data_IF_168471426613
#
_entry.id   IF_168471426613
#
_cell.length_a   1.000
_cell.length_b   1.000
_cell.length_c   1.000
_cell.angle_alpha   90.00
_cell.angle_beta   90.00
_cell.angle_gamma   90.00
#
_symmetry.space_group_name_H-M   'P 1'
#
loop_
_entity.id
_entity.type
_entity.pdbx_description
1 polymer ?
#
# COMPACT_ATOMS: atom_id res chain seq x y z
N UNK A 1 23.78 -3.19 -40.21
CA UNK A 1 22.99 -2.27 -39.00
C UNK A 1 21.64 -2.04 -39.24
N UNK A 2 21.08 -2.84 -40.43
CA UNK A 2 19.58 -3.03 -40.28
C UNK A 2 18.87 -3.63 -39.15
N UNK A 3 19.62 -4.86 -38.49
CA UNK A 3 19.04 -5.92 -37.71
C UNK A 3 19.16 -5.42 -36.39
N UNK A 4 20.49 -4.93 -36.27
CA UNK A 4 20.65 -4.28 -35.13
C UNK A 4 19.57 -2.82 -34.37
N UNK A 5 19.42 -2.00 -35.52
CA UNK A 5 18.11 -1.82 -35.30
C UNK A 5 16.82 -2.12 -34.72
N UNK A 6 16.03 -2.83 -35.26
CA UNK A 6 15.14 -3.82 -35.52
C UNK A 6 15.46 -4.46 -33.82
N UNK A 7 16.40 -4.72 -33.46
CA UNK A 7 16.71 -5.57 -31.92
C UNK A 7 16.40 -4.55 -30.76
N UNK A 8 16.95 -3.39 -31.16
CA UNK A 8 16.60 -1.86 -30.23
C UNK A 8 15.31 -1.87 -29.98
N UNK A 9 14.51 -1.30 -31.02
CA UNK A 9 13.16 -1.55 -31.83
C UNK A 9 12.49 -2.46 -30.57
N UNK A 10 12.88 -3.69 -30.79
CA UNK A 10 11.65 -4.50 -29.86
C UNK A 10 12.25 -4.94 -28.81
N UNK A 11 13.40 -4.66 -28.41
CA UNK A 11 13.71 -4.46 -27.10
C UNK A 11 13.07 -3.07 -26.19
N UNK A 12 12.96 -2.07 -26.55
CA UNK A 12 12.05 -0.71 -26.55
C UNK A 12 10.65 -1.02 -26.06
N UNK A 13 10.01 -2.00 -27.25
CA UNK A 13 8.45 -2.07 -27.26
C UNK A 13 8.49 -3.41 -25.98
N UNK A 14 9.34 -4.36 -26.09
CA UNK A 14 9.40 -5.38 -24.45
C UNK A 14 9.64 -4.69 -23.46
N UNK A 15 10.18 -3.44 -22.80
CA UNK A 15 10.23 -2.92 -21.96
C UNK A 15 8.97 -2.02 -21.69
N UNK A 16 8.57 -1.07 -22.81
CA UNK A 16 7.21 -0.75 -22.48
C UNK A 16 5.75 -1.31 -21.96
N UNK A 17 6.23 -2.12 -22.62
CA UNK A 17 4.83 -3.54 -22.25
C UNK A 17 5.30 -3.83 -21.06
N UNK A 18 6.18 -4.31 -20.42
CA UNK A 18 6.79 -4.54 -18.98
C UNK A 18 6.13 -3.30 -18.23
N UNK A 19 6.57 -2.35 -18.28
CA UNK A 19 6.31 -1.58 -17.40
C UNK A 19 4.74 -0.87 -17.79
N UNK A 20 3.60 -1.04 -18.33
CA UNK A 20 2.25 -0.98 -18.51
C UNK A 20 1.77 -2.05 -18.22
N UNK A 21 2.31 -3.32 -18.25
CA UNK A 21 1.39 -4.38 -17.48
C UNK A 21 2.73 -5.10 -16.07
N UNK A 22 3.04 -3.99 -15.89
CA UNK A 22 3.94 -4.31 -14.58
C UNK A 22 3.04 -4.73 -13.03
N UNK A 23 1.49 -3.80 -13.07
CA UNK A 23 0.68 -4.71 -11.74
C UNK A 23 0.25 -5.55 -12.40
N UNK A 24 0.04 -5.91 -13.13
CA UNK A 24 -0.65 -7.22 -14.05
C UNK A 24 0.31 -8.25 -13.48
N UNK A 25 1.49 -8.55 -14.07
CA UNK A 25 2.56 -9.06 -13.64
C UNK A 25 2.75 -9.57 -12.25
N UNK A 26 3.21 -8.11 -11.84
CA UNK A 26 3.58 -8.48 -10.01
C UNK A 26 2.59 -9.35 -9.58
N UNK A 27 0.21 -8.85 -9.61
CA UNK A 27 -0.83 -9.33 -9.00
C UNK A 27 -0.15 -11.01 -9.54
N UNK A 28 0.33 -11.44 -10.82
CA UNK A 28 0.22 -12.70 -11.01
C UNK A 28 1.60 -13.72 -10.33
N UNK A 29 2.70 -12.78 -10.68
CA UNK A 29 3.83 -13.60 -9.74
C UNK A 29 3.81 -13.22 -8.36
N UNK A 30 3.21 -12.40 -7.58
CA UNK A 30 3.27 -12.50 -6.36
C UNK A 30 1.87 -12.50 -5.56
N UNK A 31 2.04 -13.28 -4.55
CA UNK A 31 0.87 -13.26 -3.51
C UNK A 31 1.35 -12.96 -2.61
N UNK A 32 -0.47 -12.14 -1.68
CA UNK A 32 0.20 -12.28 0.14
C UNK A 32 -0.91 -13.17 0.30
N UNK A 33 -0.59 -13.48 1.72
CA UNK A 33 -0.94 -14.58 2.61
C UNK A 33 -1.28 -13.86 4.06
N UNK A 34 -2.95 -13.59 4.35
CA UNK A 34 -2.97 -12.94 5.52
C UNK A 34 -2.35 -13.79 6.92
N UNK A 35 -1.85 -13.57 7.57
CA UNK A 35 -1.46 -13.72 8.75
C UNK A 35 -1.76 -13.35 10.51
N UNK A 36 -2.03 -12.22 9.93
CA UNK A 36 -2.53 -11.09 11.31
C UNK A 36 -3.02 -9.85 11.11
N UNK A 37 -3.06 -9.05 11.99
CA UNK A 37 -3.08 -7.89 12.01
C UNK A 37 -3.20 -7.01 13.24
N UNK A 38 -3.19 -5.77 12.95
CA UNK A 38 -2.95 -4.87 13.63
C UNK A 38 -3.39 -3.58 14.17
N UNK A 39 -3.77 -3.29 15.13
CA UNK A 39 -4.46 -2.23 15.73
C UNK A 39 -4.80 -0.66 15.10
N UNK A 40 -5.59 -0.47 14.31
CA UNK A 40 -5.59 1.26 13.99
C UNK A 40 -5.41 2.02 14.88
N UNK A 41 -4.62 3.02 14.15
CA UNK A 41 -3.95 4.20 15.55
C UNK A 41 -4.83 5.26 14.70
N UNK A 42 -5.66 6.02 16.04
CA UNK A 42 -6.29 7.47 15.52
C UNK A 42 -5.39 7.90 15.41
N UNK A 43 -5.64 9.34 14.24
CA UNK A 43 -4.56 10.04 13.50
C UNK A 43 -5.50 11.56 14.92
N UNK A 44 -4.28 12.38 15.50
CA UNK A 44 -4.54 13.19 16.51
C UNK A 44 -3.69 14.60 16.19
N UNK A 45 -2.18 14.12 15.16
CA UNK A 45 -2.04 15.28 14.69
C UNK A 45 -1.93 16.16 14.24
N UNK A 46 -2.41 17.56 14.47
CA UNK A 46 -2.98 18.62 13.63
C UNK A 46 -2.97 19.01 12.57
N UNK A 47 -1.73 18.73 12.31
CA UNK A 47 -1.26 19.67 10.89
C UNK A 47 -1.26 18.34 9.87
N UNK A 48 -1.37 16.38 10.30
CA UNK A 48 -2.05 15.69 9.77
C UNK A 48 -3.37 15.81 9.08
N UNK A 49 -4.49 15.89 10.14
CA UNK A 49 -5.31 16.45 9.78
C UNK A 49 -5.59 17.75 8.88
N UNK A 50 -4.92 18.61 9.05
CA UNK A 50 -5.05 19.58 7.92
C UNK A 50 -4.60 19.34 6.56
N UNK A 51 -3.66 18.74 6.65
CA UNK A 51 -3.29 18.01 5.32
C UNK A 51 -4.45 16.55 4.50
N UNK A 52 -4.73 16.26 5.44
CA UNK A 52 -5.97 15.09 5.14
C UNK A 52 -7.41 15.65 4.62
N UNK A 53 -7.22 17.20 5.03
CA UNK A 53 -8.60 17.59 5.01
C UNK A 53 -8.52 18.39 3.72
N UNK A 54 -6.98 19.43 3.58
CA UNK A 54 -6.41 19.81 2.47
C UNK A 54 -7.31 18.65 0.94
N UNK A 55 -6.51 17.69 0.62
CA UNK A 55 -6.73 16.62 0.07
C UNK A 55 -8.09 16.18 -0.24
N UNK A 56 -9.01 16.26 0.95
CA UNK A 56 -10.43 15.97 0.65
C UNK A 56 -11.05 17.21 -0.64
N UNK A 57 -10.75 18.00 0.10
CA UNK A 57 -11.23 19.27 -0.11
C UNK A 57 -12.64 19.57 -0.05
N UNK A 58 -13.11 19.26 0.90
CA UNK A 58 -14.65 19.03 1.63
C UNK A 58 -15.09 18.56 0.82
N UNK A 59 -15.16 17.55 -0.36
CA UNK A 59 -16.25 16.66 -0.49
C UNK A 59 -16.34 15.31 -0.24
N UNK A 60 -17.54 14.48 -0.61
CA UNK A 60 -17.90 12.84 -0.19
C UNK A 60 -16.44 12.70 -1.08
N UNK A 61 -16.14 11.62 -0.70
CA UNK A 61 -15.13 10.58 -1.23
C UNK A 61 -15.86 8.94 -1.71
N UNK A 62 -15.80 8.64 -2.58
CA UNK A 62 -16.13 7.27 -3.04
C UNK A 62 -14.39 6.57 -2.75
N UNK A 63 -14.78 4.91 -2.20
CA UNK A 63 -13.49 4.11 -2.09
C UNK A 63 -12.42 4.23 -2.43
N UNK A 64 -12.52 4.02 -3.98
CA UNK A 64 -11.35 4.94 -4.71
C UNK A 64 -10.33 5.73 -4.52
N UNK A 65 -11.40 6.93 -4.37
CA UNK A 65 -10.85 8.57 -4.09
C UNK A 65 -9.88 8.22 -2.26
N UNK A 66 -10.81 7.45 -1.52
CA UNK A 66 -10.14 7.09 -0.31
C UNK A 66 -8.87 6.51 -0.21
N UNK A 67 -8.84 5.49 -1.44
CA UNK A 67 -7.36 5.04 -1.23
C UNK A 67 -6.47 5.89 -1.84
N UNK A 68 -6.43 6.05 -2.57
CA UNK A 68 -5.77 6.97 -3.80
C UNK A 68 -4.92 8.14 -3.08
N UNK A 69 -5.91 8.99 -2.04
CA UNK A 69 -5.71 10.14 -1.46
C UNK A 69 -4.82 9.49 -0.21
N UNK A 70 -5.13 8.04 0.97
CA UNK A 70 -4.33 7.89 1.60
C UNK A 70 -2.94 7.44 1.19
N UNK A 71 -2.88 6.54 -0.02
CA UNK A 71 -1.75 6.10 -0.86
C UNK A 71 -0.85 7.26 -1.32
N UNK A 72 -1.34 8.61 -1.57
CA UNK A 72 -0.37 9.70 -1.97
C UNK A 72 0.07 10.12 -0.89
N UNK A 73 -1.11 10.75 0.51
CA UNK A 73 -0.71 11.35 1.53
C UNK A 73 0.94 10.35 1.92
N UNK A 74 0.42 8.81 1.72
CA UNK A 74 1.32 8.32 2.79
C UNK A 74 3.36 8.34 1.54
N UNK A 75 2.96 8.14 0.64
CA UNK A 75 4.52 8.24 -0.48
C UNK A 75 4.57 9.66 -0.24
N UNK A 76 3.93 10.76 -0.23
CA UNK A 76 4.82 11.71 -0.07
C UNK A 76 5.27 12.08 1.33
N UNK A 77 4.77 11.89 2.29
CA UNK A 77 5.56 12.00 3.58
C UNK A 77 6.56 11.28 4.12
N UNK A 78 6.38 10.23 3.51
CA UNK A 78 6.96 8.91 4.11
C UNK A 78 8.35 8.50 3.07
N UNK A 79 9.38 8.18 3.61
CA UNK A 79 10.09 7.41 2.78
C UNK A 79 11.13 5.96 2.88
N UNK A 80 11.15 5.01 2.14
CA UNK A 80 11.48 3.59 2.84
C UNK A 80 13.12 3.77 3.88
N UNK A 81 12.84 3.06 4.95
CA UNK A 81 13.68 2.79 5.75
C UNK A 81 14.09 1.40 6.27
N UNK A 82 15.00 0.58 6.22
CA UNK A 82 14.94 -0.87 6.99
C UNK A 82 15.36 -0.68 7.96
N UNK A 83 16.12 0.95 8.90
CA UNK A 83 16.28 1.02 10.16
C UNK A 83 14.53 0.68 11.19
N UNK A 84 15.45 0.34 12.40
CA UNK A 84 13.80 0.75 13.56
C UNK A 84 13.55 2.39 13.39
N UNK A 85 12.17 2.50 13.07
CA UNK A 85 11.15 3.54 12.72
C UNK A 85 9.86 3.21 13.72
N UNK A 86 8.95 4.42 13.86
CA UNK A 86 8.07 4.55 14.08
C UNK A 86 6.82 3.82 13.67
N UNK A 87 5.95 3.51 14.01
CA UNK A 87 4.83 3.02 13.33
C UNK A 87 3.41 3.87 13.60
N UNK A 88 4.05 4.70 14.51
CA UNK A 88 2.76 5.35 14.82
C UNK A 88 2.58 7.02 13.96
N UNK A 89 1.45 6.96 13.29
CA UNK A 89 1.38 8.20 12.34
C UNK A 89 1.35 9.14 12.33
N UNK A 90 0.93 9.97 13.93
CA UNK A 90 1.21 10.89 14.49
C UNK A 90 2.58 11.31 14.75
N UNK A 91 3.62 10.59 14.61
CA UNK A 91 4.97 10.63 14.96
C UNK A 91 5.53 10.57 13.49
N UNK A 92 4.95 9.59 12.10
CA UNK A 92 5.97 9.46 11.73
C UNK A 92 5.60 10.74 10.38
N UNK A 93 4.33 11.56 10.34
CA UNK A 93 3.95 12.59 10.33
C UNK A 93 5.51 13.66 9.83
N UNK A 94 6.40 13.62 11.05
CA UNK A 94 7.12 14.63 11.58
C UNK A 94 8.27 13.79 10.85
N UNK A 95 8.60 12.24 11.35
CA UNK A 95 9.45 11.48 11.01
C UNK A 95 9.79 11.49 9.84
N UNK A 96 9.38 11.01 9.43
CA UNK A 96 8.93 10.55 7.81
C UNK A 96 9.91 9.35 7.40
N UNK A 97 11.09 8.85 8.43
CA UNK A 97 10.96 7.51 8.15
C UNK A 97 10.31 6.46 8.57
N UNK A 98 10.36 5.40 7.49
CA UNK A 98 9.16 3.83 8.00
C UNK A 98 9.42 3.18 6.92
N UNK A 99 9.55 1.60 7.42
CA UNK A 99 9.60 0.69 6.94
C UNK A 99 8.19 0.10 6.73
N UNK A 100 7.96 -1.13 6.32
CA UNK A 100 6.33 -1.77 5.73
C UNK A 100 5.33 -1.50 6.62
N UNK A 101 5.76 -1.80 7.98
CA UNK A 101 4.80 -1.27 9.20
C UNK A 101 4.30 -0.44 9.28
N UNK A 102 5.12 0.94 9.19
CA UNK A 102 5.17 2.52 9.27
C UNK A 102 3.95 2.72 8.21
N UNK A 103 4.49 2.49 7.04
CA UNK A 103 3.60 2.58 5.64
C UNK A 103 2.69 2.13 5.88
N UNK A 104 1.91 1.05 6.30
CA UNK A 104 0.83 0.32 6.78
C UNK A 104 -0.31 0.88 7.31
N UNK A 105 0.69 0.96 8.25
CA UNK A 105 -0.10 2.14 9.04
C UNK A 105 -0.66 3.58 9.08
N UNK A 106 0.48 3.94 8.64
CA UNK A 106 0.12 5.38 8.17
C UNK A 106 -0.78 5.37 7.28
N UNK A 107 -1.05 4.75 6.26
CA UNK A 107 -2.05 4.52 5.36
C UNK A 107 -3.38 4.21 5.96
N UNK A 108 -3.42 3.07 6.71
CA UNK A 108 -4.50 2.45 7.17
C UNK A 108 -5.48 3.84 8.22
N UNK A 109 -4.66 4.88 8.99
CA UNK A 109 -5.07 5.61 9.65
C UNK A 109 -5.28 6.91 9.24
N UNK A 110 -4.70 7.20 7.60
CA UNK A 110 -5.56 8.25 7.02
C UNK A 110 -6.90 7.84 6.26
N UNK A 111 -6.91 6.62 5.92
CA UNK A 111 -8.10 6.10 5.39
C UNK A 111 -9.41 5.53 6.51
N UNK A 112 -9.29 5.17 7.37
CA UNK A 112 -9.54 5.32 8.60
C UNK A 112 -10.25 6.57 8.93
N UNK A 113 -9.50 7.73 9.01
CA UNK A 113 -9.84 8.99 9.01
C UNK A 113 -10.85 9.23 8.29
N UNK A 114 -10.66 9.19 7.04
CA UNK A 114 -11.48 9.41 5.99
C UNK A 114 -12.82 9.33 6.06
N UNK A 115 -13.12 7.91 6.20
CA UNK A 115 -13.78 6.93 6.07
C UNK A 115 -14.77 7.16 7.67
N UNK A 116 -14.34 7.90 8.26
CA UNK A 116 -15.12 8.14 9.91
C UNK A 116 -15.61 9.78 9.32
N UNK A 117 -14.74 10.71 8.79
CA UNK A 117 -15.13 12.30 8.63
C UNK A 117 -16.13 12.23 7.79
N UNK A 118 -16.33 10.98 6.82
CA UNK A 118 -18.03 11.38 6.09
C UNK A 118 -18.63 10.43 6.67
N UNK A 119 -18.74 9.56 7.70
CA UNK A 119 -19.74 8.77 8.30
C UNK A 119 -19.92 7.50 7.87
N UNK A 120 -19.09 7.18 7.47
CA UNK A 120 -19.00 5.63 5.88
C UNK A 120 -18.64 4.27 7.01
N UNK A 121 -18.10 4.64 8.59
CA UNK A 121 -17.91 3.24 9.12
C UNK A 121 -18.52 1.83 9.11
N UNK A 122 -19.87 2.01 8.69
CA UNK A 122 -21.02 0.88 7.98
C UNK A 122 -21.17 0.47 6.77
N UNK A 123 -20.15 1.67 5.85
CA UNK A 123 -19.96 1.40 4.86
C UNK A 123 -18.74 0.33 4.15
N UNK A 124 -17.45 0.91 5.14
CA UNK A 124 -15.74 0.77 4.80
C UNK A 124 -15.36 0.67 5.90
N UNK A 125 -14.46 -0.39 6.24
CA UNK A 125 -13.22 -0.68 6.97
C UNK A 125 -12.05 -0.51 6.58
N UNK A 126 -11.06 -0.12 6.72
CA UNK A 126 -9.99 -0.50 6.70
C UNK A 126 -8.92 -1.11 7.56
N UNK A 127 -8.38 -2.38 7.46
CA UNK A 127 -7.70 -3.18 8.41
C UNK A 127 -6.03 -2.60 8.26
N UNK A 128 -5.16 -2.87 9.27
CA UNK A 128 -3.78 -3.36 8.87
C UNK A 128 -3.46 -4.58 9.40
N UNK A 129 -2.69 -5.32 7.94
CA UNK A 129 -3.02 -6.77 7.84
C UNK A 129 -1.57 -7.10 8.10
N UNK A 130 -1.12 -8.22 8.74
CA UNK A 130 0.42 -8.45 9.08
C UNK A 130 0.12 -9.89 7.74
N UNK A 131 0.94 -10.16 6.64
CA UNK A 131 1.13 -11.19 5.60
C UNK A 131 2.46 -12.00 5.61
N UNK A 132 2.73 -13.27 4.67
CA UNK A 132 3.55 -13.44 4.33
C UNK A 132 3.42 -13.20 2.52
N UNK A 133 4.72 -13.21 1.81
CA UNK A 133 4.67 -12.70 0.63
C UNK A 133 5.19 -14.30 0.12
N UNK A 134 4.43 -14.84 -0.97
CA UNK A 134 5.22 -15.96 -1.88
C UNK A 134 5.46 -15.11 -3.66
N UNK A 135 6.02 -15.99 -4.02
CA UNK A 135 6.45 -15.54 -6.00
C UNK A 135 6.12 -17.15 -6.37
N UNK A 136 5.56 -16.93 -7.54
CA UNK A 136 4.80 -18.20 -7.93
C UNK A 136 4.78 -19.50 -7.29
N UNK A 137 3.88 -19.26 -6.23
CA UNK A 137 3.76 -20.01 -5.38
C UNK A 137 4.69 -20.64 -4.64
N UNK A 138 6.20 -20.20 -4.44
CA UNK A 138 7.37 -20.25 -3.76
C UNK A 138 7.40 -19.27 -2.47
N UNK A 139 7.13 -19.61 -1.20
CA UNK A 139 6.92 -18.75 0.06
C UNK A 139 8.76 -18.21 0.24
N UNK A 140 8.24 -17.12 -0.31
CA UNK A 140 9.85 -15.85 -0.02
C UNK A 140 10.44 -16.15 0.99
N UNK A 141 9.65 -16.29 2.52
CA UNK A 141 10.24 -16.58 3.70
C UNK A 141 11.52 -17.25 3.82
N UNK A 142 10.85 -18.53 3.01
CA UNK A 142 12.39 -19.84 3.04
C UNK A 142 13.59 -19.54 2.48
N UNK A 143 13.91 -18.01 2.25
CA UNK A 143 15.04 -17.38 1.74
C UNK A 143 15.38 -16.43 2.17
N UNK A 144 14.81 -15.92 3.40
CA UNK A 144 15.12 -14.78 4.08
C UNK A 144 15.25 -15.02 6.05
N UNK A 145 16.08 -15.45 6.46
CA UNK A 145 16.36 -15.77 8.09
C UNK A 145 16.20 -14.56 9.19
N UNK A 146 16.07 -13.22 8.40
CA UNK A 146 16.26 -12.29 9.36
C UNK A 146 14.46 -11.80 9.54
N UNK A 147 14.25 -11.50 10.97
CA UNK A 147 13.24 -11.01 10.81
C UNK A 147 11.80 -10.16 10.45
N UNK A 148 12.73 -8.72 10.13
CA UNK A 148 12.37 -7.99 9.01
C UNK A 148 11.74 -8.31 7.91
N UNK A 149 12.02 -9.60 7.05
CA UNK A 149 12.24 -9.73 6.04
C UNK A 149 10.99 -11.20 5.60
N UNK A 150 10.68 -11.73 7.15
CA UNK A 150 10.00 -12.43 7.21
C UNK A 150 8.47 -12.26 6.80
N UNK A 151 7.94 -11.42 8.23
CA UNK A 151 6.55 -10.61 8.00
C UNK A 151 6.61 -9.11 7.01
N UNK A 152 5.31 -9.41 5.93
CA UNK A 152 5.06 -7.89 5.14
C UNK A 152 3.57 -7.21 6.13
N UNK A 153 3.61 -6.11 6.31
CA UNK A 153 2.80 -5.19 6.40
C UNK A 153 2.09 -4.82 5.22
N UNK A 154 0.72 -4.48 5.32
CA UNK A 154 -0.24 -4.40 3.95
C UNK A 154 -1.80 -3.79 4.45
N UNK A 155 -2.20 -3.36 3.81
CA UNK A 155 -3.78 -3.13 3.91
C UNK A 155 -5.04 -3.81 2.93
N UNK A 156 -6.01 -3.99 4.00
CA UNK A 156 -7.07 -4.38 3.56
C UNK A 156 -8.18 -3.16 3.69
N UNK A 157 -9.07 -3.22 2.71
CA UNK A 157 -10.68 -1.93 2.93
C UNK A 157 -11.53 -2.82 2.29
N UNK A 158 -12.88 -3.12 3.11
CA UNK A 158 -13.60 -3.75 3.01
C UNK A 158 -14.73 -3.28 3.02
N UNK A 159 -15.63 -3.68 1.15
CA UNK A 159 -16.78 -2.90 1.57
C UNK A 159 -17.88 -3.77 2.34
N UNK A 160 -18.23 -3.44 3.62
CA UNK A 160 -19.16 -4.22 4.46
C UNK A 160 -20.27 -4.84 3.83
N UNK A 161 -21.34 -4.08 2.84
CA UNK A 161 -22.51 -4.76 2.10
C UNK A 161 -22.12 -5.45 1.32
N UNK A 162 -20.91 -6.17 0.57
CA UNK A 162 -20.93 -6.89 -0.35
C UNK A 162 -19.96 -7.76 -0.61
N UNK A 163 -19.05 -8.04 0.90
CA UNK A 163 -18.01 -8.44 1.15
C UNK A 163 -16.63 -8.49 0.83
N UNK A 164 -16.75 -7.56 -0.46
CA UNK A 164 -15.17 -7.38 -1.63
C UNK A 164 -14.07 -6.62 -0.50
N UNK A 165 -13.22 -6.96 -0.48
CA UNK A 165 -11.94 -6.80 -0.29
C UNK A 165 -10.99 -5.72 -1.37
N UNK A 166 -10.31 -5.26 -1.04
CA UNK A 166 -9.29 -4.65 -1.91
C UNK A 166 -8.39 -4.22 -0.86
N UNK A 167 -6.77 -4.91 -1.67
CA UNK A 167 -5.55 -4.46 -1.34
C UNK A 167 -4.88 -4.23 -1.36
N UNK A 168 -3.99 -3.23 -0.56
CA UNK A 168 -3.63 -1.85 -0.95
C UNK A 168 -1.99 -2.27 -0.05
N UNK A 169 -0.54 -2.16 -1.26
CA UNK A 169 0.70 -2.59 -0.18
C UNK A 169 1.20 -0.85 -0.47
N UNK A 170 0.98 0.14 0.37
CA UNK A 170 1.79 1.20 0.48
C UNK A 170 3.23 1.55 0.21
N UNK A 171 3.63 0.49 0.40
CA UNK A 171 5.24 0.36 0.08
C UNK A 171 5.36 0.13 -1.17
N UNK A 172 4.98 -0.90 -1.59
CA UNK A 172 5.25 -1.53 -3.11
C UNK A 172 4.63 -0.46 -4.40
N UNK A 173 3.40 0.33 -3.71
CA UNK A 173 3.09 1.16 -4.37
C UNK A 173 3.76 2.73 -4.97
N UNK A 174 4.79 3.04 -3.17
CA UNK A 174 5.53 4.40 -3.79
C UNK A 174 7.00 3.66 -4.80
N UNK A 175 7.18 2.09 -4.17
CA UNK A 175 8.53 1.84 -5.10
C UNK A 175 8.22 1.60 -6.30
N UNK A 176 7.30 0.55 -6.92
CA UNK A 176 6.63 -0.28 -7.83
C UNK A 176 5.71 0.65 -8.53
N UNK A 177 4.94 1.68 -8.07
CA UNK A 177 3.21 2.32 -8.95
C UNK A 177 2.74 1.28 -8.81
N UNK A 178 2.39 0.40 -8.02
CA UNK A 178 1.17 -0.73 -8.23
C UNK A 178 0.54 -0.17 -6.90
N UNK A 179 -0.73 0.01 -7.35
CA UNK A 179 -1.84 0.51 -6.29
C UNK A 179 -2.98 -0.58 -5.84
N UNK A 180 -2.47 -1.92 -6.46
CA UNK A 180 -3.27 -3.01 -5.71
C UNK A 180 -2.56 -4.40 -6.02
N UNK A 181 -2.51 -4.82 -4.41
CA UNK A 181 -1.63 -6.40 -4.67
C UNK A 181 -3.22 -7.63 -4.17
N UNK A 182 -2.45 -8.52 -4.74
CA UNK A 182 -3.81 -9.36 -4.53
C UNK A 182 -2.90 -10.07 -3.07
N UNK A 183 -4.19 -10.91 -2.23
CA UNK A 183 -3.98 -11.55 -1.22
C UNK A 183 -5.12 -12.83 -1.12
N UNK A 184 -4.05 -14.10 -0.40
CA UNK A 184 -5.30 -14.87 -0.27
C UNK A 184 -5.72 -15.02 1.01
N UNK A 185 -6.77 -15.55 1.46
CA UNK A 185 -7.71 -15.89 2.57
C UNK A 185 -7.12 -16.91 3.26
#
# INVERSE_FOLDING_TARGET
MKGLKKILVYFGIILLLIFLLRGWIFRYAISYTKIGERNNIEITNSKLIKEINLAKQKKHLSINEIIAISNNITKRKLYFSTSKTSSNPNELFEKRAANCIGYASFFNAVANYLIKDQKEEKKYKANHLIGSISFLTINLHQFFDRPFFRDHDFNEIVIIETGEKIFVDPSISDYLGIDRISCQQ
#
